data_IF_941223401059
#
_entry.id   IF_941223401059
#
_cell.length_a   1.000
_cell.length_b   1.000
_cell.length_c   1.000
_cell.angle_alpha   90.00
_cell.angle_beta   90.00
_cell.angle_gamma   90.00
#
_symmetry.space_group_name_H-M   'P 1'
#
loop_
_entity.id
_entity.type
_entity.pdbx_description
1 polymer ?
#
# COMPACT_ATOMS: atom_id res chain seq x y z
N UNK A 1 -3.51 7.74 -7.69
CA UNK A 1 -4.49 6.70 -7.02
C UNK A 1 -4.71 5.59 -7.73
N UNK A 2 -5.33 4.80 -7.36
CA UNK A 2 -5.75 3.13 -7.45
C UNK A 2 -6.96 3.31 -8.80
N UNK A 3 -6.84 2.88 -9.65
CA UNK A 3 -7.51 3.70 -11.56
C UNK A 3 -8.70 2.47 -10.90
N UNK A 4 -8.70 1.27 -10.03
CA UNK A 4 -9.87 0.69 -10.16
C UNK A 4 -10.11 0.06 -8.74
N UNK A 5 -9.99 0.68 -7.66
CA UNK A 5 -11.03 0.32 -6.70
C UNK A 5 -11.61 -0.80 -6.29
N UNK A 6 -12.82 -0.76 -7.11
CA UNK A 6 -13.78 -2.09 -7.67
C UNK A 6 -13.21 -3.31 -7.76
N UNK A 7 -12.57 -3.27 -8.41
CA UNK A 7 -11.49 -4.62 -9.03
C UNK A 7 -10.65 -5.12 -7.70
N UNK A 8 -10.26 -4.07 -7.05
CA UNK A 8 -9.07 -4.45 -6.06
C UNK A 8 -9.78 -5.61 -4.92
N UNK A 9 -11.39 -4.81 -4.81
CA UNK A 9 -12.10 -5.46 -3.85
C UNK A 9 -12.55 -6.76 -4.26
N UNK A 10 -12.82 -7.29 -5.58
CA UNK A 10 -13.20 -8.61 -6.15
C UNK A 10 -12.15 -9.71 -5.89
N UNK A 11 -11.08 -8.93 -5.71
CA UNK A 11 -9.89 -9.52 -5.64
C UNK A 11 -9.08 -10.13 -4.37
N UNK A 12 -9.83 -9.30 -3.24
CA UNK A 12 -9.18 -9.46 -1.95
C UNK A 12 -7.86 -8.81 -1.83
N UNK A 13 -7.66 -7.70 -2.75
CA UNK A 13 -6.08 -7.00 -3.17
C UNK A 13 -5.88 -6.18 -1.45
N UNK A 14 -6.47 -6.58 -1.08
CA UNK A 14 -6.70 -4.74 0.17
C UNK A 14 -7.52 -4.63 1.02
N UNK A 15 -7.51 -3.39 1.67
CA UNK A 15 -9.05 -2.50 2.56
C UNK A 15 -8.10 -1.19 2.37
N UNK A 16 -9.49 -0.22 2.34
CA UNK A 16 -9.31 1.08 2.27
C UNK A 16 -8.72 1.47 3.46
N UNK A 17 -7.50 2.17 3.55
CA UNK A 17 -6.74 3.43 5.14
C UNK A 17 -6.68 4.43 4.85
N UNK A 18 -6.96 5.30 6.30
CA UNK A 18 -6.59 6.69 6.30
C UNK A 18 -5.21 7.45 6.38
N UNK A 19 -4.69 8.18 6.02
CA UNK A 19 -3.25 8.16 5.91
C UNK A 19 -3.21 9.99 5.73
N UNK A 20 -3.42 10.74 7.08
CA UNK A 20 -3.71 12.09 7.16
C UNK A 20 -2.44 13.23 6.99
N UNK A 21 -2.17 13.89 6.51
CA UNK A 21 -0.63 14.66 6.47
C UNK A 21 0.50 14.13 5.92
N UNK A 22 0.06 12.92 5.03
CA UNK A 22 1.30 12.53 4.85
C UNK A 22 1.52 12.46 2.82
N UNK A 23 3.13 12.98 2.99
CA UNK A 23 3.56 13.04 1.59
C UNK A 23 3.40 11.85 0.67
N UNK A 24 3.34 11.04 1.17
CA UNK A 24 2.99 9.74 0.67
C UNK A 24 2.20 9.44 -0.63
N UNK A 25 2.59 8.89 -1.72
CA UNK A 25 1.49 8.63 -2.27
C UNK A 25 0.96 7.01 -2.88
N UNK A 26 -0.07 6.32 -3.08
CA UNK A 26 -0.40 5.36 -3.42
C UNK A 26 1.33 4.39 -4.02
N UNK A 27 2.16 4.64 -4.56
CA UNK A 27 3.10 3.86 -4.94
C UNK A 27 4.27 3.55 -3.85
N UNK A 28 4.42 5.06 -3.26
CA UNK A 28 5.07 5.33 -1.85
C UNK A 28 4.87 4.23 -0.63
N UNK A 29 3.61 3.93 -1.21
CA UNK A 29 2.97 2.83 0.69
C UNK A 29 2.86 1.97 -0.18
N UNK A 30 2.68 1.29 -1.51
CA UNK A 30 3.31 0.10 -2.26
C UNK A 30 4.66 -0.46 -1.26
N UNK A 31 5.27 0.45 -1.83
CA UNK A 31 6.61 0.12 -1.54
C UNK A 31 7.29 -0.14 0.35
N UNK A 32 6.95 0.97 0.73
CA UNK A 32 6.69 1.17 2.37
C UNK A 32 6.48 -0.54 2.85
N UNK A 33 5.51 -1.02 2.22
CA UNK A 33 4.08 -2.07 3.18
C UNK A 33 5.33 -3.91 2.08
N UNK A 34 5.88 -3.61 1.42
CA UNK A 34 7.07 -4.51 0.25
C UNK A 34 7.92 -4.70 1.43
N UNK A 35 8.66 -3.68 1.76
CA UNK A 35 9.85 -3.74 2.56
C UNK A 35 9.59 -4.37 3.80
N UNK A 36 8.46 -3.43 4.37
CA UNK A 36 8.25 -4.27 5.59
C UNK A 36 8.00 -5.55 5.66
N UNK A 37 7.09 -6.04 4.85
CA UNK A 37 7.04 -7.93 5.02
C UNK A 37 8.17 -8.02 4.58
N UNK A 38 9.15 -8.05 3.56
CA UNK A 38 9.96 -8.37 3.83
C UNK A 38 11.60 -7.97 4.80
N UNK A 39 11.35 -7.32 5.51
CA UNK A 39 11.92 -7.17 7.06
C UNK A 39 11.11 -8.32 8.18
N UNK A 40 9.89 -7.94 7.87
CA UNK A 40 9.32 -9.39 8.93
C UNK A 40 9.73 -10.44 9.08
N UNK A 41 9.72 -10.98 7.54
CA UNK A 41 10.27 -12.19 7.14
C UNK A 41 11.39 -12.84 7.40
N UNK A 42 12.64 -11.94 6.86
CA UNK A 42 13.92 -12.32 6.84
C UNK A 42 14.99 -11.54 8.34
N UNK A 43 14.22 -10.85 8.90
CA UNK A 43 15.26 -9.99 9.92
C UNK A 43 14.64 -11.09 11.50
N UNK A 44 15.47 -10.25 12.68
CA UNK A 44 15.36 -11.06 13.61
C UNK A 44 15.39 -9.94 14.86
N UNK A 45 14.68 -10.48 16.15
CA UNK A 45 15.03 -9.16 17.39
C UNK A 45 14.17 -7.63 16.52
N UNK A 46 14.90 -6.58 17.13
CA UNK A 46 13.92 -5.39 17.01
C UNK A 46 13.77 -5.35 15.75
N UNK A 47 14.65 -5.71 14.63
CA UNK A 47 13.73 -4.97 12.81
C UNK A 47 12.85 -5.85 12.91
N UNK A 48 12.88 -6.94 13.15
CA UNK A 48 11.62 -7.57 12.85
C UNK A 48 10.47 -6.95 13.43
N UNK A 49 10.15 -7.17 14.96
CA UNK A 49 9.74 -6.35 16.01
C UNK A 49 9.19 -4.82 15.23
N UNK A 50 9.36 -4.47 15.22
CA UNK A 50 9.31 -2.88 14.64
C UNK A 50 8.75 -2.63 13.38
N UNK A 51 8.90 -3.74 12.24
CA UNK A 51 8.28 -4.63 11.05
C UNK A 51 6.93 -4.80 11.34
N UNK A 52 6.92 -5.75 12.37
CA UNK A 52 5.34 -6.30 12.55
C UNK A 52 4.72 -4.77 13.29
N UNK A 53 5.35 -4.11 14.01
CA UNK A 53 4.61 -2.52 14.97
C UNK A 53 3.88 -1.60 13.64
N UNK A 54 4.72 -1.19 12.73
CA UNK A 54 4.58 -0.93 11.65
C UNK A 54 2.96 -1.34 10.87
N UNK A 55 3.29 -2.73 10.20
CA UNK A 55 2.22 -3.54 9.80
C UNK A 55 1.15 -3.26 10.58
N UNK A 56 1.52 -3.40 11.74
CA UNK A 56 0.01 -3.42 12.74
C UNK A 56 -0.79 -2.06 12.46
N UNK A 57 0.13 -1.15 13.08
CA UNK A 57 -0.33 0.31 12.64
C UNK A 57 -1.15 0.57 11.65
N UNK A 58 -0.37 0.26 10.28
CA UNK A 58 -1.23 0.47 8.76
C UNK A 58 -2.86 -0.68 9.12
N UNK A 59 -2.54 -1.45 9.31
CA UNK A 59 -3.39 -2.32 9.40
C UNK A 59 -4.77 -1.85 10.42
N UNK A 60 -4.67 -1.20 11.10
CA UNK A 60 -5.27 -0.09 12.02
C UNK A 60 -6.27 0.96 11.27
N UNK A 61 -4.98 1.62 10.45
CA UNK A 61 -5.56 2.46 9.57
C UNK A 61 -7.15 2.64 9.03
N UNK A 62 -7.56 1.61 9.17
CA UNK A 62 -8.76 1.02 8.12
C UNK A 62 -9.96 2.07 9.37
N UNK A 63 -9.89 1.96 10.29
CA UNK A 63 -11.16 2.81 11.66
C UNK A 63 -11.06 3.87 11.68
N UNK A 64 -10.40 4.96 11.33
CA UNK A 64 -10.99 6.20 10.40
C UNK A 64 -11.93 5.83 8.97
N UNK A 65 -11.01 5.14 8.18
CA UNK A 65 -12.01 4.75 6.79
C UNK A 65 -13.65 4.50 7.50
N UNK A 66 -13.62 3.54 8.08
CA UNK A 66 -15.05 3.03 8.39
C UNK A 66 -16.02 4.74 8.88
N UNK A 67 -15.62 5.32 9.68
CA UNK A 67 -16.41 6.62 10.42
C UNK A 67 -16.40 7.69 8.98
N UNK A 68 -15.85 7.35 8.22
CA UNK A 68 -15.89 8.86 6.75
C UNK A 68 -16.46 8.35 5.66
N UNK A 69 -16.39 6.68 5.74
CA UNK A 69 -16.70 6.27 4.36
C UNK A 69 -18.20 5.53 4.59
N UNK A 70 -18.56 5.27 6.30
CA UNK A 70 -19.11 4.08 5.95
C UNK A 70 -18.50 2.57 5.55
N UNK A 71 -17.38 2.20 5.30
CA UNK A 71 -16.26 0.84 5.19
C UNK A 71 -15.23 0.94 4.42
N UNK A 72 -14.23 0.37 4.73
CA UNK A 72 -12.81 0.28 4.51
C UNK A 72 -13.10 -1.02 2.76
N UNK A 73 -14.05 -1.57 2.97
CA UNK A 73 -13.69 -2.41 1.72
C UNK A 73 -14.22 -1.91 0.34
N UNK A 74 -12.99 -1.85 -0.52
CA UNK A 74 -13.26 -1.42 -1.87
C UNK A 74 -14.11 -1.75 -2.57
N UNK A 75 -14.73 -2.94 -2.34
CA UNK A 75 -15.78 -3.57 -3.50
C UNK A 75 -16.94 -2.64 -2.98
N UNK A 76 -16.86 -1.85 -1.71
CA UNK A 76 -18.51 -1.46 -1.30
C UNK A 76 -18.10 0.02 -1.71
N UNK A 77 -17.17 0.45 -1.46
CA UNK A 77 -17.00 1.81 -2.06
C UNK A 77 -16.62 2.20 -3.46
N UNK A 78 -16.31 0.72 -4.34
CA UNK A 78 -16.53 0.92 -5.91
C UNK A 78 -17.87 1.29 -6.33
N UNK A 79 -18.73 0.02 -6.03
CA UNK A 79 -20.34 0.12 -6.59
C UNK A 79 -20.99 1.56 -5.65
N UNK A 80 -20.80 1.84 -4.77
CA UNK A 80 -21.21 3.15 -4.78
C UNK A 80 -20.65 4.01 -5.28
N UNK A 81 -19.33 4.30 -6.00
CA UNK A 81 -18.70 5.09 -6.74
C UNK A 81 -19.69 4.88 -8.31
N UNK A 82 -19.80 3.84 -8.79
CA UNK A 82 -20.33 3.30 -9.77
C UNK A 82 -22.04 3.40 -10.13
N UNK A 83 -23.09 3.88 -8.77
CA UNK A 83 -23.93 4.51 -8.61
C UNK A 83 -23.95 6.04 -8.80
N UNK A 84 -23.24 6.71 -8.97
CA UNK A 84 -23.08 8.25 -8.70
C UNK A 84 -23.21 9.16 -10.32
N UNK A 85 -23.68 10.50 -10.15
CA UNK A 85 -23.85 11.01 -11.37
C UNK A 85 -21.93 11.30 -12.05
N UNK A 86 -22.18 11.60 -13.18
CA UNK A 86 -21.03 11.83 -13.62
C UNK A 86 -20.25 13.19 -13.15
N UNK A 87 -21.00 14.53 -12.62
CA UNK A 87 -20.89 15.48 -11.95
C UNK A 87 -20.85 15.02 -10.39
N UNK A 88 -20.81 13.93 -10.17
CA UNK A 88 -20.72 13.72 -8.82
C UNK A 88 -19.67 13.04 -8.76
N UNK A 89 -18.95 11.89 -9.89
CA UNK A 89 -17.70 11.14 -9.85
C UNK A 89 -16.99 12.07 -10.12
N UNK A 90 -16.91 13.25 -11.10
CA UNK A 90 -15.83 13.94 -11.15
C UNK A 90 -14.99 14.58 -10.02
N UNK A 91 -15.98 14.76 -8.78
CA UNK A 91 -15.86 15.33 -7.64
C UNK A 91 -15.02 14.29 -7.08
N UNK A 92 -15.01 12.77 -7.28
CA UNK A 92 -14.56 11.93 -6.20
C UNK A 92 -13.19 12.10 -5.37
N UNK A 93 -12.63 12.94 -5.89
CA UNK A 93 -11.29 12.92 -5.18
C UNK A 93 -11.19 13.95 -3.78
N UNK A 94 -12.18 14.98 -3.88
CA UNK A 94 -12.28 15.70 -3.03
C UNK A 94 -12.72 14.20 -1.33
N UNK A 95 -13.64 13.43 -1.62
CA UNK A 95 -14.40 12.39 -0.63
C UNK A 95 -13.31 11.31 -0.54
N UNK A 96 -12.45 11.13 -1.42
CA UNK A 96 -10.69 10.07 -1.63
C UNK A 96 -9.66 10.52 -0.90
N UNK A 97 -10.15 11.76 -0.35
CA UNK A 97 -8.46 12.63 -0.24
C UNK A 97 -8.22 11.86 1.21
N UNK A 98 -6.47 11.43 1.24
CA UNK A 98 -5.92 11.18 2.01
C UNK A 98 -6.16 9.37 2.17
N UNK A 99 -7.05 9.08 1.37
CA UNK A 99 -7.70 7.68 1.22
C UNK A 99 -6.74 6.65 0.45
N UNK A 100 -6.06 5.33 1.04
CA UNK A 100 -5.13 4.88 0.11
C UNK A 100 -5.70 3.04 0.59
N UNK A 101 -5.43 2.52 -0.70
CA UNK A 101 -5.42 1.20 -1.07
C UNK A 101 -3.96 0.02 -0.10
N UNK A 102 -4.24 -0.27 1.34
CA UNK A 102 -3.42 -1.38 2.05
C UNK A 102 -3.80 -2.50 1.02
N UNK A 103 -2.40 -2.93 0.19
CA UNK A 103 -2.13 -3.97 0.00
C UNK A 103 -2.58 -5.31 1.50
N UNK A 104 -3.47 -6.12 1.24
CA UNK A 104 -3.64 -7.55 2.16
C UNK A 104 -2.35 -8.76 1.80
N UNK A 105 -1.39 -8.72 2.47
CA UNK A 105 -0.55 -9.47 2.53
C UNK A 105 -0.73 -11.14 1.71
N UNK A 106 -2.05 -11.82 2.11
CA UNK A 106 -2.34 -12.78 1.95
C UNK A 106 -2.74 -13.01 0.17
N UNK A 107 -3.13 -12.20 -0.59
CA UNK A 107 -3.09 -11.73 -1.66
C UNK A 107 -1.86 -11.83 -2.93
N UNK A 108 -0.74 -11.88 -1.87
CA UNK A 108 1.01 -11.53 -2.12
C UNK A 108 1.88 -12.32 -1.67
N UNK A 109 1.29 -13.69 -1.14
CA UNK A 109 2.25 -14.98 -0.95
C UNK A 109 3.21 -15.22 -1.50
N UNK A 110 2.55 -15.39 -3.11
CA UNK A 110 3.47 -16.32 -3.85
C UNK A 110 4.79 -14.51 -4.22
N UNK A 111 4.38 -13.81 -4.92
CA UNK A 111 5.03 -12.25 -5.06
C UNK A 111 6.25 -12.39 -3.83
N UNK A 112 5.76 -12.66 -2.53
CA UNK A 112 6.50 -12.27 -0.97
C UNK A 112 7.56 -13.25 -1.15
N UNK A 113 7.41 -14.62 -1.56
CA UNK A 113 8.60 -15.35 -1.45
C UNK A 113 9.28 -15.21 -2.35
N UNK A 114 8.89 -14.59 -4.18
CA UNK A 114 10.15 -13.62 -4.81
C UNK A 114 10.96 -12.83 -4.06
N UNK A 115 10.34 -11.94 -3.86
CA UNK A 115 10.57 -10.73 -3.10
C UNK A 115 11.73 -10.74 -1.99
N UNK A 116 11.39 -12.14 -1.13
CA UNK A 116 12.25 -12.61 -0.14
C UNK A 116 13.54 -13.02 -0.91
N UNK A 117 13.38 -13.95 -1.76
CA UNK A 117 14.93 -14.65 -2.40
C UNK A 117 15.54 -13.42 -3.10
N UNK A 118 15.13 -12.82 -3.57
CA UNK A 118 15.38 -11.52 -4.34
C UNK A 118 16.03 -10.26 -3.44
N UNK A 119 15.79 -10.21 -2.35
CA UNK A 119 16.45 -9.70 -1.15
C UNK A 119 17.81 -10.11 -0.69
N UNK A 120 17.74 -11.11 -0.51
CA UNK A 120 19.14 -12.03 -0.18
C UNK A 120 20.30 -12.12 -1.28
N UNK A 121 20.09 -11.48 -2.34
CA UNK A 121 21.12 -11.07 -3.44
C UNK A 121 21.83 -9.86 -2.64
N UNK A 122 21.02 -8.98 -1.86
CA UNK A 122 21.34 -7.83 -1.66
C UNK A 122 21.60 -7.61 -0.17
N UNK A 123 23.39 -7.41 0.27
CA UNK A 123 23.73 -7.64 1.44
C UNK A 123 22.94 -5.68 2.04
N UNK A 124 22.85 -5.73 3.41
CA UNK A 124 22.29 -4.70 3.94
C UNK A 124 23.18 -3.35 3.78
N UNK A 125 24.64 -3.27 3.43
CA UNK A 125 25.25 -2.47 3.17
C UNK A 125 25.03 -1.70 1.73
N UNK A 126 24.95 -2.56 1.22
CA UNK A 126 24.54 -2.05 -0.37
C UNK A 126 23.18 -1.52 -0.70
N UNK A 127 22.56 -1.39 0.04
CA UNK A 127 21.06 -0.81 0.05
C UNK A 127 21.23 0.68 -0.35
N UNK A 128 21.25 1.64 0.57
CA UNK A 128 21.61 2.79 0.45
C UNK A 128 22.51 3.19 -1.03
N UNK A 129 23.15 2.46 -1.66
CA UNK A 129 23.57 2.48 -3.11
C UNK A 129 22.99 1.95 -4.37
N UNK A 130 21.99 0.94 -3.86
CA UNK A 130 21.42 -0.22 -4.86
C UNK A 130 19.94 1.11 -5.02
N UNK A 131 19.33 1.64 -3.77
CA UNK A 131 18.64 2.49 -3.79
C UNK A 131 18.81 4.05 -4.41
N UNK A 132 19.99 4.39 -4.36
CA UNK A 132 20.60 5.84 -5.29
C UNK A 132 20.21 5.05 -6.75
N UNK A 133 20.83 4.11 -7.33
CA UNK A 133 20.99 3.69 -8.57
C UNK A 133 19.96 3.45 -8.98
N UNK A 134 19.25 2.79 -8.31
CA UNK A 134 17.39 2.75 -9.19
C UNK A 134 16.29 3.65 -9.29
N UNK A 135 17.52 4.45 -8.43
CA UNK A 135 16.37 6.17 -8.15
C UNK A 135 17.45 6.95 -9.30
N UNK A 136 18.23 7.02 -9.43
CA UNK A 136 18.72 7.72 -10.88
C UNK A 136 18.45 6.79 -12.39
N UNK A 137 18.48 5.77 -12.42
CA UNK A 137 17.68 5.18 -13.24
C UNK A 137 16.35 5.45 -13.93
N UNK A 138 15.45 5.18 -12.99
CA UNK A 138 13.88 5.95 -13.03
C UNK A 138 14.22 7.63 -13.71
N UNK A 139 14.82 8.03 -13.20
CA UNK A 139 15.32 9.66 -13.87
C UNK A 139 15.39 10.28 -15.18
N UNK A 140 15.95 8.97 -15.97
CA UNK A 140 16.39 8.72 -17.11
C UNK A 140 15.70 7.70 -18.01
N UNK A 141 14.38 7.38 -17.55
CA UNK A 141 13.69 6.12 -18.31
C UNK A 141 12.22 7.48 -18.16
N UNK A 142 11.97 8.81 -17.66
CA UNK A 142 10.82 9.40 -17.71
C UNK A 142 11.41 10.54 -18.83
#
# INVERSE_FOLDING_TARGET
>A
MCHHLGFAGIQNRGKLIYLPETEIDQAGLNQVVRMLWVAEATSKGDLKNTATNLLSRLDRADIPVKSLLGSSEPSIIGDFMAGLSPEEYAQRHIGLTNIYLLPNKQAYLPYLKLWVEASKSYKPEDWVATARQKFESWKKSG
#
